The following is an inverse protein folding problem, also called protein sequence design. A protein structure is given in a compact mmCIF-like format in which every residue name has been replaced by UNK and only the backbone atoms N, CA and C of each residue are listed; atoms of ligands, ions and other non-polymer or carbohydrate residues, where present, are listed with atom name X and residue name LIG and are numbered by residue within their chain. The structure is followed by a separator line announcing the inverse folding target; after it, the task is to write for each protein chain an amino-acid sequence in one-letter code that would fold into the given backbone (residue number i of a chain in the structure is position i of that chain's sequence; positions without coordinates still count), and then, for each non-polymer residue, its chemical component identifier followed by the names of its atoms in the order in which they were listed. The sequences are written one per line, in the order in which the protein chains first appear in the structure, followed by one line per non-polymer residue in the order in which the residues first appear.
data_IF_005167157420
#
_entry.id   IF_005167157420
#
_cell.length_a   1.000
_cell.length_b   1.000
_cell.length_c   1.000
_cell.angle_alpha   90.00
_cell.angle_beta   90.00
_cell.angle_gamma   90.00
#
_symmetry.space_group_name_H-M   'P 1'
#
loop_
_entity.id
_entity.type
_entity.pdbx_description
1 polymer ?
#
# COMPACT_ATOMS: atom_id res chain seq x y z
N UNK A 1 -8.97 32.10 -10.41
CA UNK A 1 -8.56 31.72 -9.13
C UNK A 1 -8.64 30.58 -8.26
N UNK A 2 -9.46 29.54 -9.00
CA UNK A 2 -9.62 28.23 -8.33
C UNK A 2 -8.02 27.36 -9.26
N UNK A 3 -8.18 27.78 -10.17
CA UNK A 3 -6.63 27.12 -11.45
C UNK A 3 -5.64 26.76 -10.41
N UNK A 4 -5.11 27.82 -10.12
CA UNK A 4 -4.03 28.57 -9.11
C UNK A 4 -3.53 27.32 -8.02
N UNK A 5 -4.33 27.23 -7.21
CA UNK A 5 -4.14 26.55 -5.83
C UNK A 5 -4.13 25.27 -6.24
N UNK A 6 -4.73 24.39 -7.13
CA UNK A 6 -4.74 23.18 -8.16
C UNK A 6 -3.19 22.83 -8.44
N UNK A 7 -3.05 23.73 -8.67
CA UNK A 7 -1.22 23.78 -9.71
C UNK A 7 -0.37 24.19 -8.59
N UNK A 8 -0.55 24.52 -7.47
CA UNK A 8 -0.08 25.09 -6.74
C UNK A 8 0.22 23.40 -5.69
N UNK A 9 -0.45 23.22 -5.60
CA UNK A 9 -0.95 21.62 -5.02
C UNK A 9 -0.21 20.58 -6.10
N UNK A 10 0.07 20.15 -7.00
CA UNK A 10 0.66 19.24 -7.74
C UNK A 10 2.23 19.46 -8.05
N UNK A 11 2.24 20.85 -7.66
CA UNK A 11 4.32 21.34 -7.91
C UNK A 11 4.68 21.16 -6.46
N UNK A 12 3.87 20.85 -5.17
CA UNK A 12 4.12 20.61 -4.03
C UNK A 12 4.70 19.25 -3.78
N UNK A 13 3.55 18.54 -4.70
CA UNK A 13 3.26 17.10 -4.60
C UNK A 13 4.58 16.60 -5.09
N UNK A 14 4.89 16.94 -6.43
CA UNK A 14 6.11 16.80 -7.14
C UNK A 14 7.30 16.53 -6.56
N UNK A 15 7.67 18.10 -5.92
CA UNK A 15 8.41 18.15 -4.79
C UNK A 15 8.62 17.28 -4.09
N UNK A 16 7.38 17.12 -3.28
CA UNK A 16 7.80 16.11 -2.09
C UNK A 16 7.95 15.01 -2.61
N UNK A 17 7.36 14.39 -3.80
CA UNK A 17 7.84 13.00 -4.52
C UNK A 17 9.49 13.14 -4.97
N UNK A 18 9.92 13.53 -5.33
CA UNK A 18 11.10 13.89 -5.50
C UNK A 18 11.74 13.79 -4.86
N UNK A 19 12.01 14.63 -3.49
CA UNK A 19 12.70 14.95 -2.29
C UNK A 19 12.86 13.50 -1.26
N UNK A 20 11.39 12.84 -1.31
CA UNK A 20 11.59 11.52 -0.14
C UNK A 20 11.63 10.11 -0.94
N UNK A 21 11.10 10.20 -2.28
CA UNK A 21 11.63 9.27 -3.11
C UNK A 21 12.60 8.90 -3.82
N UNK A 22 12.68 10.16 -5.09
CA UNK A 22 13.98 10.10 -5.68
C UNK A 22 12.75 9.51 -7.01
N UNK A 23 14.05 9.04 -8.35
CA UNK A 23 13.34 8.59 -9.50
C UNK A 23 12.69 6.85 -9.38
N UNK A 24 11.82 6.66 -8.35
CA UNK A 24 12.03 5.16 -8.00
C UNK A 24 10.76 4.78 -8.35
N UNK A 25 10.60 3.72 -9.48
CA UNK A 25 9.90 3.24 -10.51
C UNK A 25 8.45 2.64 -9.58
N UNK A 26 7.31 2.52 -10.42
CA UNK A 26 6.31 1.81 -9.75
C UNK A 26 5.70 2.64 -8.43
N UNK A 27 6.55 3.85 -8.19
CA UNK A 27 5.82 4.91 -6.86
C UNK A 27 4.23 4.55 -6.72
N UNK A 28 3.91 5.40 -8.25
CA UNK A 28 2.46 6.25 -8.50
C UNK A 28 1.54 4.75 -8.73
N UNK A 29 1.92 3.87 -8.99
CA UNK A 29 1.03 2.37 -8.74
C UNK A 29 0.83 1.60 -7.47
N UNK A 30 2.45 2.06 -6.49
CA UNK A 30 1.77 1.30 -5.39
C UNK A 30 1.00 2.34 -4.53
N UNK A 31 1.28 3.79 -4.81
CA UNK A 31 -0.10 4.56 -4.30
C UNK A 31 -1.22 4.29 -4.59
N UNK A 32 -0.97 4.45 -6.14
CA UNK A 32 -2.82 3.97 -6.54
C UNK A 32 -3.34 2.41 -5.84
N UNK A 33 -2.53 1.86 -5.69
CA UNK A 33 -3.06 0.67 -5.24
C UNK A 33 -3.02 0.21 -3.55
N UNK A 34 -2.36 1.31 -2.68
CA UNK A 34 -2.67 1.96 -1.36
C UNK A 34 -4.34 2.62 -1.60
N UNK A 35 -4.58 3.36 -2.32
CA UNK A 35 -5.90 4.32 -2.51
C UNK A 35 -6.92 3.01 -2.67
N UNK A 36 -6.87 2.19 -3.82
CA UNK A 36 -8.01 1.29 -3.38
C UNK A 36 -8.26 0.38 -2.64
N UNK A 37 -6.72 -0.07 -1.99
CA UNK A 37 -6.98 -0.78 -0.76
C UNK A 37 -7.78 0.12 0.65
N UNK A 38 -7.64 1.04 0.52
CA UNK A 38 -8.30 1.78 2.18
C UNK A 38 -9.64 2.57 1.51
N UNK A 39 -9.77 2.26 0.26
CA UNK A 39 -11.36 2.07 -0.51
C UNK A 39 -12.24 1.01 -0.31
N UNK A 40 -11.60 -0.20 -0.28
CA UNK A 40 -12.04 -1.56 -0.46
C UNK A 40 -12.47 -1.91 0.81
N UNK A 41 -11.42 -1.69 1.71
CA UNK A 41 -10.87 -2.14 2.95
C UNK A 41 -12.37 -1.08 3.85
N UNK A 42 -12.47 0.33 3.57
CA UNK A 42 -13.66 0.87 4.02
C UNK A 42 -14.81 0.60 3.90
N UNK A 43 -15.56 0.18 2.87
CA UNK A 43 -16.79 -0.80 1.68
C UNK A 43 -17.06 -1.75 2.73
N UNK A 44 -15.87 -2.96 3.23
CA UNK A 44 -15.96 -4.16 3.56
C UNK A 44 -16.30 -3.54 4.71
N UNK A 45 -15.79 -2.34 5.59
CA UNK A 45 -16.19 -2.76 7.23
C UNK A 45 -17.61 -1.71 7.34
N UNK A 46 -18.17 -1.10 6.50
CA UNK A 46 -19.50 -0.84 6.08
C UNK A 46 -20.70 -1.45 5.92
N UNK A 47 -19.86 -2.87 5.13
CA UNK A 47 -20.73 -4.04 4.79
C UNK A 47 -21.29 -4.69 6.16
N UNK A 48 -19.82 -4.98 6.69
CA UNK A 48 -19.98 -6.20 8.38
C UNK A 48 -20.35 -4.81 9.16
N UNK A 49 -20.70 -3.91 8.91
CA UNK A 49 -21.76 -2.79 10.18
C UNK A 49 -19.70 -2.50 11.56
N UNK A 50 -18.85 -2.73 11.08
CA UNK A 50 -18.02 -2.58 11.59
C UNK A 50 -16.71 -1.60 11.72
N UNK A 51 -17.83 -0.44 11.50
CA UNK A 51 -16.81 0.92 11.54
C UNK A 51 -16.07 1.30 12.69
N UNK A 52 -16.56 0.46 13.84
CA UNK A 52 -15.64 1.37 14.51
C UNK A 52 -14.81 0.60 15.36
N UNK A 53 -13.24 0.31 14.53
CA UNK A 53 -12.51 -0.76 14.80
C UNK A 53 -11.30 -0.14 15.37
N UNK A 54 -10.67 0.22 16.65
CA UNK A 54 -9.32 -0.25 17.36
C UNK A 54 -8.03 -0.31 15.72
N UNK A 55 -8.69 -2.10 15.20
CA UNK A 55 -7.78 -2.72 14.25
C UNK A 55 -7.55 -1.62 13.22
N UNK A 56 -8.68 -1.17 12.71
CA UNK A 56 -8.89 -0.27 11.35
C UNK A 56 -7.38 0.45 11.39
N UNK A 57 -7.40 1.55 12.37
CA UNK A 57 -6.09 2.65 12.77
C UNK A 57 -5.13 1.70 11.93
N UNK A 58 -4.98 0.63 13.03
CA UNK A 58 -3.27 -0.59 12.42
C UNK A 58 -3.32 -0.74 11.61
N UNK A 59 -4.29 -0.48 10.43
CA UNK A 59 -4.22 -1.10 9.70
C UNK A 59 -3.86 0.00 8.05
N UNK A 60 -4.10 1.39 8.79
CA UNK A 60 -3.83 2.65 8.06
C UNK A 60 -2.14 2.76 8.37
N UNK A 61 -2.02 3.00 9.76
CA UNK A 61 -0.47 3.22 10.46
C UNK A 61 0.23 1.84 9.21
N UNK A 62 -0.09 0.49 9.28
CA UNK A 62 0.78 0.12 8.23
C UNK A 62 1.00 0.30 7.14
N UNK A 63 0.07 0.84 6.39
CA UNK A 63 0.18 1.46 4.87
C UNK A 63 1.23 2.68 5.23
N UNK A 64 1.19 3.59 5.82
CA UNK A 64 2.02 4.31 6.07
C UNK A 64 3.23 4.27 6.42
N UNK A 65 3.81 2.92 7.11
CA UNK A 65 5.13 2.76 7.56
C UNK A 65 5.43 2.00 6.33
N UNK A 66 5.03 1.32 5.19
CA UNK A 66 5.42 0.68 4.09
C UNK A 66 6.27 1.73 3.05
N UNK A 67 5.45 3.26 2.99
CA UNK A 67 6.07 4.16 2.49
C UNK A 67 7.93 4.70 3.17
N UNK A 68 7.48 4.17 4.15
CA UNK A 68 8.48 4.68 5.14
C UNK A 68 10.24 3.68 5.08
N UNK A 69 9.98 2.28 4.72
CA UNK A 69 10.43 1.17 4.02
C UNK A 69 11.38 2.06 2.61
N UNK A 70 9.77 1.88 1.88
CA UNK A 70 10.56 2.17 0.58
C UNK A 70 11.73 3.61 0.52
N UNK A 71 11.17 4.36 1.36
CA UNK A 71 12.41 5.90 1.31
C UNK A 71 13.58 5.25 2.20
N UNK A 72 14.00 4.54 3.15
CA UNK A 72 14.57 3.95 4.09
C UNK A 72 15.47 2.76 2.47
N UNK A 73 14.97 2.11 1.61
CA UNK A 73 15.84 1.02 0.83
C UNK A 73 16.27 2.04 -0.48
N UNK A 74 15.53 3.25 -0.66
CA UNK A 74 16.10 4.26 -2.22
C UNK A 74 17.27 5.14 -1.05
N UNK A 75 17.55 5.58 0.11
CA UNK A 75 18.54 6.14 0.92
C UNK A 75 19.40 5.13 0.23
N UNK A 76 19.16 3.42 1.34
CA UNK A 76 20.59 2.38 1.01
C UNK A 76 21.05 2.49 -0.70
N UNK A 77 19.93 2.33 -1.56
CA UNK A 77 20.46 2.09 -2.50
C UNK A 77 21.61 3.49 -3.17
N UNK A 78 20.99 4.82 -2.91
CA UNK A 78 22.19 5.95 -3.06
C UNK A 78 23.44 5.80 -2.26
N UNK A 79 23.58 5.05 -1.23
CA UNK A 79 25.09 5.74 -0.16
C UNK A 79 25.56 4.02 -0.76
N UNK A 80 25.01 3.15 -1.29
CA UNK A 80 25.30 1.83 -1.78
C UNK A 80 25.97 1.37 -3.32
N UNK A 81 25.17 2.93 -3.86
CA UNK A 81 25.06 2.53 -5.63
C UNK A 81 24.97 1.76 -6.40
N UNK A 82 23.69 1.03 -5.74
CA UNK A 82 22.69 0.14 -6.28
C UNK A 82 22.21 0.35 -7.53
N UNK A 83 21.82 1.48 -8.12
CA UNK A 83 21.28 2.22 -8.82
C UNK A 83 19.54 1.81 -9.08
N UNK A 84 19.19 1.72 -7.56
CA UNK A 84 17.48 1.56 -7.20
C UNK A 84 16.89 0.01 -7.18
N UNK A 85 17.93 -1.00 -7.21
CA UNK A 85 17.47 -2.99 -7.41
C UNK A 85 16.99 -2.70 -5.87
N UNK A 86 17.63 -2.15 -5.28
CA UNK A 86 16.79 -2.41 -3.53
C UNK A 86 15.52 -1.96 -3.56
N UNK A 87 15.17 -0.39 -3.58
CA UNK A 87 13.88 -0.34 -3.67
C UNK A 87 12.90 -0.47 -4.78
N UNK A 88 13.57 -0.55 -6.07
CA UNK A 88 12.38 -1.12 -7.11
C UNK A 88 11.62 -2.69 -6.41
N UNK A 89 12.95 -3.56 -5.59
CA UNK A 89 12.26 -4.63 -4.90
C UNK A 89 11.62 -4.19 -4.08
N UNK A 90 12.01 -3.49 -3.02
CA UNK A 90 10.80 -3.16 -2.06
C UNK A 90 9.14 -2.81 -2.92
N UNK A 91 9.51 -1.82 -3.53
CA UNK A 91 8.44 -1.52 -4.27
C UNK A 91 7.40 -2.56 -4.90
N UNK A 92 8.01 -3.38 -5.62
CA UNK A 92 7.08 -4.66 -6.15
C UNK A 92 7.09 -5.80 -5.23
N UNK A 93 7.57 -5.56 -3.48
CA UNK A 93 6.89 -6.29 -1.77
C UNK A 93 5.84 -6.15 -1.93
N UNK A 94 5.67 -4.34 -1.91
CA UNK A 94 4.66 -3.65 -1.57
C UNK A 94 3.25 -3.60 -2.30
N UNK A 95 3.56 -3.62 -3.44
CA UNK A 95 2.49 -3.49 -4.69
C UNK A 95 1.58 -5.44 -4.41
N UNK A 96 2.66 -6.47 -4.17
CA UNK A 96 2.15 -7.37 -4.01
C UNK A 96 1.11 -7.56 -2.66
N UNK A 97 1.50 -7.03 -1.74
CA UNK A 97 1.05 -7.08 -0.23
C UNK A 97 -0.10 -6.18 -0.71
N UNK A 98 -0.37 -4.78 -1.13
CA UNK A 98 -1.62 -4.43 -1.27
C UNK A 98 -2.55 -5.19 -2.12
N UNK A 99 -1.96 -5.65 -3.42
CA UNK A 99 -2.75 -6.90 -4.20
C UNK A 99 -3.43 -7.74 -3.42
N UNK A 100 -2.66 -8.10 -2.48
CA UNK A 100 -3.49 -9.11 -1.44
C UNK A 100 -4.54 -8.70 -0.53
N UNK A 101 -4.01 -7.70 0.37
CA UNK A 101 -4.91 -6.82 0.24
C UNK A 101 -6.41 -6.49 0.55
N UNK A 102 -5.92 -5.99 -0.94
CA UNK A 102 -6.94 -5.38 -1.90
C UNK A 102 -8.08 -7.12 -2.26
N UNK A 103 -7.42 -7.74 -2.50
CA UNK A 103 -8.61 -9.10 -2.77
C UNK A 103 -9.17 -9.57 -2.19
N UNK A 104 -8.29 -9.79 -0.54
CA UNK A 104 -9.62 -10.25 0.38
C UNK A 104 -10.27 -9.48 1.11
N UNK A 105 -9.94 -7.97 0.70
CA UNK A 105 -11.59 -6.89 0.92
C UNK A 105 -12.39 -7.68 0.15
N UNK A 106 -11.61 -7.37 -1.31
CA UNK A 106 -13.57 -8.00 -2.56
C UNK A 106 -13.48 -9.28 -1.94
N UNK A 107 -12.89 -10.24 -1.67
CA UNK A 107 -13.82 -11.68 -1.44
C UNK A 107 -14.56 -11.74 -0.70
N UNK A 108 -14.53 -10.65 0.67
CA UNK A 108 -15.15 -10.52 2.11
C UNK A 108 -16.40 -9.76 1.20
N UNK A 109 -16.33 -8.39 0.65
CA UNK A 109 -17.40 -8.27 -0.20
C UNK A 109 -18.18 -8.92 -0.96
N UNK A 110 -17.86 -10.42 -1.03
CA UNK A 110 -18.49 -11.36 -2.37
C UNK A 110 -18.06 -11.07 -3.81
N UNK A 111 -17.05 -10.22 -4.39
CA UNK A 111 -16.45 -10.59 -5.79
C UNK A 111 -15.78 -11.46 -5.90
N UNK A 112 -16.09 -12.44 -7.13
CA UNK A 112 -15.31 -13.65 -7.25
C UNK A 112 -13.67 -13.87 -7.82
N UNK A 113 -13.25 -14.30 -6.71
CA UNK A 113 -11.71 -14.10 -6.71
C UNK A 113 -11.06 -15.59 -6.79
N UNK A 114 -10.20 -15.49 -7.88
CA UNK A 114 -9.08 -16.91 -8.18
C UNK A 114 -9.12 -17.49 -6.86
N UNK A 115 -9.26 -18.54 -7.05
CA UNK A 115 -9.10 -19.94 -5.42
C UNK A 115 -7.94 -19.92 -5.19
N UNK A 116 -6.47 -19.78 -6.28
CA UNK A 116 -5.03 -19.75 -5.96
C UNK A 116 -5.10 -18.82 -5.12
N UNK A 117 -5.70 -17.24 -4.93
CA UNK A 117 -5.30 -16.72 -4.12
C UNK A 117 -6.16 -16.41 -2.69
N UNK A 118 -7.31 -16.85 -2.71
CA UNK A 118 -8.08 -16.90 -1.67
C UNK A 118 -7.54 -18.18 -0.84
N UNK A 119 -6.82 -19.47 -1.54
CA UNK A 119 -6.39 -20.42 -0.60
C UNK A 119 -4.80 -19.93 -0.26
N UNK A 120 -4.05 -19.30 -0.80
CA UNK A 120 -2.98 -18.31 -0.37
C UNK A 120 -2.90 -17.87 0.89
N UNK A 121 -3.94 -16.91 0.85
CA UNK A 121 -4.59 -15.62 2.07
C UNK A 121 -5.08 -17.02 3.27
N UNK A 122 -5.82 -17.49 3.02
CA UNK A 122 -6.57 -18.70 4.28
C UNK A 122 -5.33 -19.38 5.05
N UNK A 123 -3.82 -19.98 4.26
CA UNK A 123 -2.63 -20.08 4.62
C UNK A 123 -1.57 -18.79 5.63
N UNK A 124 -2.41 -17.90 4.99
CA UNK A 124 -1.04 -17.33 5.90
C UNK A 124 -1.38 -16.50 7.07
N UNK A 125 -2.98 -16.35 6.66
CA UNK A 125 -4.03 -16.24 8.11
C UNK A 125 -4.02 -16.85 9.36
N UNK A 126 -4.11 -18.94 9.18
CA UNK A 126 -3.73 -19.80 9.82
C UNK A 126 -2.21 -19.24 10.02
N UNK A 127 -1.39 -19.38 9.98
CA UNK A 127 -0.22 -19.23 10.16
C UNK A 127 -0.18 -17.77 11.31
N UNK A 128 -0.52 -17.11 10.86
CA UNK A 128 -0.38 -16.00 11.93
C UNK A 128 -1.45 -16.17 13.27
N UNK A 129 -2.33 -16.79 13.15
CA UNK A 129 -2.76 -17.14 14.56
C UNK A 129 -2.38 -17.88 15.20
N UNK A 130 -1.54 -19.29 14.88
CA UNK A 130 -0.87 -20.15 15.20
C UNK A 130 1.11 -19.68 16.00
N UNK A 131 0.72 -18.39 16.09
CA UNK A 131 2.02 -17.55 16.40
C UNK A 131 1.70 -16.79 17.18
N UNK A 132 0.54 -16.43 17.91
CA UNK A 132 -0.23 -15.37 18.87
C UNK A 132 -0.30 -16.78 20.26
#
# INVERSE_FOLDING_TARGET
MEENWLLLSFETLDIAKAYLFGDVKFLDLLVLLSVIDIISGVIKAWKDKRLRSRNAWFGYVRKMLSFFVVIISNVIDQILGLNGVLTFGTVLFYIANEGLSIAENLAQIGVKIPKSITDRLQVIEDQSEEKK
#
